data_IF_335067406202
#
_entry.id   IF_335067406202
#
_cell.length_a   1.000
_cell.length_b   1.000
_cell.length_c   1.000
_cell.angle_alpha   90.00
_cell.angle_beta   90.00
_cell.angle_gamma   90.00
#
_symmetry.space_group_name_H-M   'P 1'
#
loop_
_entity.id
_entity.type
_entity.pdbx_description
1 polymer ?
#
# COMPACT_ATOMS: atom_id res chain seq x y z
N UNK A 1 21.04 21.97 -27.23
CA UNK A 1 21.65 21.45 -26.16
C UNK A 1 20.75 20.12 -26.66
N UNK A 2 21.35 18.96 -26.55
CA UNK A 2 20.27 17.48 -26.57
C UNK A 2 21.05 16.90 -25.01
N UNK A 3 19.72 17.00 -24.16
CA UNK A 3 19.80 16.19 -23.23
C UNK A 3 19.56 15.00 -23.30
N UNK A 4 20.80 14.13 -22.21
CA UNK A 4 20.99 12.59 -22.11
C UNK A 4 19.60 12.17 -22.02
N UNK A 5 19.24 10.90 -22.98
CA UNK A 5 17.89 9.94 -22.32
C UNK A 5 17.82 9.58 -21.42
N UNK A 6 16.73 9.80 -20.36
CA UNK A 6 16.80 9.44 -18.68
C UNK A 6 17.04 7.63 -18.69
N UNK A 7 17.57 8.21 -17.84
CA UNK A 7 17.88 6.52 -17.02
C UNK A 7 17.00 5.83 -17.01
N UNK A 8 17.26 4.21 -17.45
CA UNK A 8 16.11 2.96 -17.09
C UNK A 8 15.74 3.40 -15.72
N UNK A 9 14.49 3.29 -15.73
CA UNK A 9 13.90 2.68 -14.40
C UNK A 9 13.65 0.90 -13.75
N UNK A 10 14.35 0.84 -13.04
CA UNK A 10 14.52 -0.28 -12.27
C UNK A 10 13.13 -1.14 -12.01
N UNK A 11 12.56 -1.85 -12.53
CA UNK A 11 11.20 -1.96 -12.34
C UNK A 11 11.35 -3.25 -10.83
N UNK A 12 10.84 -3.14 -9.69
CA UNK A 12 10.66 -4.05 -8.50
C UNK A 12 10.57 -5.90 -9.10
N UNK A 13 11.19 -7.00 -8.80
CA UNK A 13 10.90 -7.83 -9.59
C UNK A 13 9.28 -8.08 -8.51
N UNK A 14 8.68 -8.70 -9.72
CA UNK A 14 7.17 -9.39 -9.56
C UNK A 14 6.63 -10.06 -8.32
N UNK A 15 7.77 -10.97 -7.70
CA UNK A 15 7.81 -11.69 -6.52
C UNK A 15 7.79 -11.01 -5.28
N UNK A 16 8.60 -9.54 -5.49
CA UNK A 16 8.72 -9.18 -4.24
C UNK A 16 7.28 -8.49 -3.27
N UNK A 17 7.61 -8.76 -2.05
CA UNK A 17 6.38 -8.81 -0.85
C UNK A 17 5.84 -6.68 -1.47
N UNK A 18 6.98 -6.12 -1.69
CA UNK A 18 6.56 -4.82 -1.89
C UNK A 18 5.70 -5.02 -2.75
N UNK A 19 5.57 -5.35 -3.92
CA UNK A 19 4.87 -5.50 -4.87
C UNK A 19 3.55 -5.87 -4.94
N UNK A 20 3.75 -6.94 -4.04
CA UNK A 20 2.15 -7.70 -3.69
C UNK A 20 1.26 -6.98 -2.78
N UNK A 21 1.95 -5.89 -1.93
CA UNK A 21 1.13 -5.10 -1.15
C UNK A 21 1.05 -4.24 -1.70
N UNK A 22 1.90 -3.09 -2.60
CA UNK A 22 1.19 -2.27 -3.02
C UNK A 22 -0.08 -2.38 -4.23
N UNK A 23 0.10 -3.95 -4.86
CA UNK A 23 -1.13 -4.56 -5.90
C UNK A 23 -2.89 -4.57 -4.36
N UNK A 24 -2.32 -5.13 -3.49
CA UNK A 24 -3.35 -5.32 -2.62
C UNK A 24 -3.98 -4.01 -2.63
N UNK A 25 -3.38 -2.75 -2.28
CA UNK A 25 -3.45 -1.35 -2.45
C UNK A 25 -4.36 -0.65 -3.13
N UNK A 26 -3.83 -1.26 -4.30
CA UNK A 26 -4.41 -0.58 -5.37
C UNK A 26 -5.84 -0.91 -5.76
N UNK A 27 -6.18 -1.75 -5.23
CA UNK A 27 -7.66 -2.56 -5.19
C UNK A 27 -8.45 -1.99 -4.76
N UNK A 28 -8.29 -1.08 -3.75
CA UNK A 28 -8.74 -0.15 -2.71
C UNK A 28 -9.38 1.12 -3.45
N UNK A 29 -8.46 1.68 -5.07
CA UNK A 29 -8.56 2.54 -5.19
C UNK A 29 -9.72 3.59 -5.83
N UNK A 30 -10.76 2.82 -5.58
CA UNK A 30 -12.00 3.24 -5.43
C UNK A 30 -12.33 3.80 -4.37
N UNK A 31 -11.84 3.48 -2.94
CA UNK A 31 -12.27 3.94 -1.86
C UNK A 31 -11.14 5.18 -1.33
N UNK A 32 -9.70 4.97 -2.19
CA UNK A 32 -8.76 5.90 -1.41
C UNK A 32 -8.63 6.57 -3.04
N UNK A 33 -8.95 7.53 -3.42
CA UNK A 33 -9.00 8.33 -4.98
C UNK A 33 -7.46 9.02 -4.70
N UNK A 34 -6.76 9.10 -3.34
CA UNK A 34 -5.80 9.74 -3.33
C UNK A 34 -4.59 8.92 -3.81
N UNK A 35 -3.38 8.85 -4.88
CA UNK A 35 -2.76 7.81 -4.73
C UNK A 35 -1.59 8.04 -3.99
N UNK A 36 -1.25 8.98 -3.41
CA UNK A 36 -0.12 9.59 -2.50
C UNK A 36 -0.51 9.05 -0.86
N UNK A 37 -2.05 8.58 -1.17
CA UNK A 37 -2.52 8.12 0.64
C UNK A 37 -2.66 6.63 0.17
N UNK A 38 -2.13 6.12 -0.95
CA UNK A 38 -2.22 4.61 -1.47
C UNK A 38 -0.95 4.33 -1.10
N UNK A 39 0.09 5.07 -1.44
CA UNK A 39 1.71 4.60 -1.65
C UNK A 39 1.71 4.79 -0.44
N UNK A 40 1.28 5.45 0.93
CA UNK A 40 1.96 5.79 2.42
C UNK A 40 1.06 4.42 2.74
N UNK A 41 -0.09 4.02 2.55
CA UNK A 41 -0.71 3.26 3.00
C UNK A 41 0.19 1.78 2.53
N UNK A 42 0.42 1.65 1.78
CA UNK A 42 1.30 0.25 0.86
C UNK A 42 2.70 0.33 1.82
N UNK A 43 3.30 1.72 1.83
CA UNK A 43 4.64 1.39 2.42
C UNK A 43 4.36 0.81 3.77
N UNK A 44 3.25 1.90 4.98
CA UNK A 44 3.22 1.19 6.20
C UNK A 44 2.48 -0.34 6.33
N UNK A 45 1.66 -1.09 5.67
CA UNK A 45 1.66 -2.41 5.32
C UNK A 45 2.64 -2.92 5.51
N UNK A 46 3.60 -3.05 4.49
CA UNK A 46 5.35 -3.27 3.98
C UNK A 46 5.95 -3.43 5.28
N UNK A 47 6.04 -2.39 5.87
CA UNK A 47 6.44 -2.70 7.20
C UNK A 47 5.96 -3.06 8.33
N UNK A 48 4.33 -3.44 7.88
CA UNK A 48 3.96 -4.41 9.29
C UNK A 48 4.70 -5.77 8.81
N UNK A 49 4.36 -6.50 7.23
CA UNK A 49 5.00 -7.42 6.87
C UNK A 49 6.69 -8.13 7.40
N UNK A 50 7.36 -7.20 7.57
CA UNK A 50 8.30 -7.09 8.34
C UNK A 50 8.68 -7.08 9.52
N UNK A 51 7.71 -7.01 10.21
CA UNK A 51 7.93 -6.79 11.90
C UNK A 51 8.16 -5.21 12.40
N UNK A 52 8.70 -4.64 11.37
CA UNK A 52 8.88 -3.16 11.60
C UNK A 52 7.79 -2.25 12.50
N UNK A 53 6.39 -2.62 12.08
CA UNK A 53 5.55 -1.39 11.72
C UNK A 53 4.67 -2.17 12.31
N UNK A 54 3.47 -0.97 13.00
CA UNK A 54 2.30 -0.99 13.41
C UNK A 54 0.82 -1.87 13.04
N UNK A 55 -0.04 -2.48 13.44
CA UNK A 55 -1.09 -2.94 12.42
C UNK A 55 -1.75 -2.16 11.86
N UNK A 56 -2.57 -3.01 10.37
CA UNK A 56 -3.10 -1.58 9.23
C UNK A 56 -4.16 -0.98 10.35
N UNK A 57 -5.21 -1.05 11.51
CA UNK A 57 -5.91 -0.50 12.29
C UNK A 57 -5.46 0.90 12.85
N UNK A 58 -3.94 0.98 13.09
CA UNK A 58 -3.04 2.08 13.43
C UNK A 58 -2.91 3.15 12.17
N UNK A 59 -2.46 1.97 10.96
CA UNK A 59 -1.65 2.94 9.74
C UNK A 59 -2.31 3.63 9.23
N UNK A 60 -4.23 3.11 9.09
CA UNK A 60 -4.88 3.94 8.30
C UNK A 60 -5.56 5.75 9.27
N UNK A 61 -4.93 5.76 10.35
CA UNK A 61 -5.00 7.06 10.39
C UNK A 61 -4.20 7.90 10.55
N UNK A 62 -2.55 7.08 10.46
CA UNK A 62 -1.61 7.95 10.63
C UNK A 62 -1.51 8.15 8.83
N UNK A 63 -2.07 7.20 7.95
CA UNK A 63 -1.60 7.66 6.71
C UNK A 63 -2.62 9.11 5.91
N UNK A 64 -3.26 9.67 7.15
CA UNK A 64 -4.18 11.21 6.76
C UNK A 64 -4.97 10.60 5.51
N UNK A 65 -5.64 9.47 5.24
CA UNK A 65 -6.00 9.08 4.05
C UNK A 65 -7.82 9.58 4.08
N UNK A 66 -7.77 10.52 2.98
CA UNK A 66 -9.17 10.68 2.23
C UNK A 66 -9.65 9.63 2.11
N UNK A 67 -10.90 8.76 3.26
CA UNK A 67 -11.73 8.01 2.73
C UNK A 67 -12.96 8.16 2.11
N UNK A 68 -13.02 7.66 0.60
CA UNK A 68 -14.95 7.21 0.54
C UNK A 68 -15.48 6.59 0.77
N UNK A 69 -16.80 6.05 0.94
CA UNK A 69 -17.89 5.19 1.13
C UNK A 69 -17.44 4.25 1.85
N UNK A 70 -16.32 4.19 2.82
CA UNK A 70 -15.83 3.23 3.95
C UNK A 70 -15.55 3.64 5.37
N UNK A 71 -15.48 3.30 5.96
CA UNK A 71 -15.62 3.19 7.36
C UNK A 71 -13.85 2.52 7.91
N UNK A 72 -13.18 3.32 8.60
CA UNK A 72 -11.79 3.31 9.21
C UNK A 72 -11.67 1.65 9.11
N UNK A 73 -12.21 0.85 10.21
CA UNK A 73 -12.62 -0.20 10.39
C UNK A 73 -12.60 -1.34 9.52
N UNK A 74 -13.51 -1.35 8.70
CA UNK A 74 -14.03 -2.00 7.77
C UNK A 74 -12.87 -2.18 6.98
N UNK A 75 -11.93 -0.76 6.45
CA UNK A 75 -10.99 -1.13 5.21
C UNK A 75 -9.93 -1.59 6.26
N UNK A 76 -9.41 -1.75 7.86
CA UNK A 76 -8.70 -2.27 7.76
C UNK A 76 -8.22 -3.62 7.68
N UNK A 77 -10.30 -4.43 8.01
CA UNK A 77 -10.47 -5.58 8.36
C UNK A 77 -9.80 -6.26 6.71
N UNK A 78 -10.74 -5.40 5.47
CA UNK A 78 -10.23 -5.67 4.61
C UNK A 78 -8.74 -6.37 3.99
N UNK A 79 -8.00 -5.22 4.92
CA UNK A 79 -6.22 -5.12 4.17
C UNK A 79 -5.89 -6.30 5.24
N UNK A 80 -6.42 -6.59 6.63
CA UNK A 80 -6.17 -7.43 7.43
C UNK A 80 -6.14 -8.95 6.95
N UNK A 81 -7.64 -9.41 6.28
CA UNK A 81 -7.51 -10.34 5.22
C UNK A 81 -6.73 -10.68 4.08
N UNK A 82 -6.43 -9.86 3.42
CA UNK A 82 -5.43 -9.65 2.18
C UNK A 82 -3.87 -10.19 2.51
N UNK A 83 -3.93 -9.30 3.90
CA UNK A 83 -2.20 -8.95 4.34
C UNK A 83 -2.22 -10.83 4.72
N UNK A 84 -2.80 -11.37 5.18
CA UNK A 84 -2.73 -12.89 5.68
C UNK A 84 -2.54 -13.67 4.42
N UNK A 85 -3.32 -13.57 3.27
CA UNK A 85 -3.17 -14.23 1.95
C UNK A 85 -1.64 -14.12 1.38
N UNK A 86 -0.69 -13.07 1.97
CA UNK A 86 0.71 -13.18 1.57
C UNK A 86 1.36 -13.78 2.71
N UNK A 87 0.99 -14.44 4.02
CA UNK A 87 1.67 -14.62 4.66
C UNK A 87 1.57 -16.45 4.61
N UNK A 88 1.15 -16.95 3.90
CA UNK A 88 0.61 -18.45 3.45
C UNK A 88 1.17 -18.69 2.13
#
# INVERSE_FOLDING_TARGET
MSTLQPPSTREFPSESIEKQVYSIVEKYKAYIPIENDRNRLGFYLYKYILNEGEPPIKSIPYSKVLLRDITKEELADKLQADLDQISK
#
